data_IF_096544324411
#
_entry.id   IF_096544324411
#
_cell.length_a   1.000
_cell.length_b   1.000
_cell.length_c   1.000
_cell.angle_alpha   90.00
_cell.angle_beta   90.00
_cell.angle_gamma   90.00
#
_symmetry.space_group_name_H-M   'P 1'
#
loop_
_entity.id
_entity.type
_entity.pdbx_description
1 polymer ?
#
# COMPACT_ATOMS: atom_id res chain seq x y z
N UNK A 1 3.34 -15.56 -1.49
CA UNK A 1 2.35 -15.11 -2.05
C UNK A 1 2.30 -13.76 -0.89
N UNK A 2 2.59 -13.58 -0.14
CA UNK A 2 2.36 -11.86 0.53
C UNK A 2 3.07 -11.26 0.36
N UNK A 3 4.35 -11.30 -0.36
CA UNK A 3 5.28 -10.11 -0.97
C UNK A 3 4.03 -9.52 -2.06
N UNK A 4 3.91 -10.42 -3.08
CA UNK A 4 3.11 -10.10 -4.04
C UNK A 4 1.90 -9.29 -3.45
N UNK A 5 1.24 -9.80 -2.88
CA UNK A 5 0.07 -8.65 -2.13
C UNK A 5 0.36 -7.46 -1.32
N UNK A 6 1.17 -7.67 -1.09
CA UNK A 6 2.08 -5.95 -0.50
C UNK A 6 1.97 -5.13 -1.70
N UNK A 7 3.07 -5.44 -2.66
CA UNK A 7 3.50 -5.56 -3.94
C UNK A 7 2.31 -4.37 -4.72
N UNK A 8 1.07 -4.89 -4.61
CA UNK A 8 0.01 -4.82 -5.20
C UNK A 8 -0.82 -3.96 -4.67
N UNK A 9 -0.52 -4.07 -3.08
CA UNK A 9 -1.43 -2.90 -2.67
C UNK A 9 -0.94 -1.79 -2.33
N UNK A 10 0.89 -1.72 -2.46
CA UNK A 10 1.15 -0.10 -2.66
C UNK A 10 0.03 1.41 -2.72
N UNK A 11 0.68 1.88 -2.05
CA UNK A 11 -0.46 3.16 -1.60
C UNK A 11 -0.62 4.07 -3.45
N UNK A 12 0.76 4.28 -4.25
CA UNK A 12 1.23 5.12 -5.13
C UNK A 12 0.54 3.94 -6.49
N UNK A 13 -0.31 4.40 -7.42
CA UNK A 13 -0.83 3.55 -8.36
C UNK A 13 0.35 3.36 -9.13
N UNK A 14 1.09 4.22 -9.75
CA UNK A 14 2.14 3.84 -10.68
C UNK A 14 3.36 3.01 -10.13
N UNK A 15 3.27 2.52 -8.69
CA UNK A 15 4.05 1.33 -8.20
C UNK A 15 3.75 -0.27 -8.30
N UNK A 16 2.00 0.18 -8.54
CA UNK A 16 1.48 -1.35 -8.31
C UNK A 16 2.10 -2.21 -10.20
N UNK A 17 2.41 -3.31 -10.00
CA UNK A 17 2.83 -4.05 -10.62
C UNK A 17 1.44 -4.30 -12.14
N UNK A 18 2.00 -4.62 -13.28
CA UNK A 18 1.11 -4.82 -14.48
C UNK A 18 0.70 -6.22 -13.59
N UNK A 19 -0.71 -6.77 -14.50
CA UNK A 19 -1.44 -8.24 -14.12
C UNK A 19 -0.31 -9.37 -14.67
N UNK A 20 0.18 -8.78 -15.89
CA UNK A 20 1.41 -9.91 -16.28
C UNK A 20 2.33 -9.84 -15.60
N UNK A 21 3.04 -9.07 -15.06
CA UNK A 21 4.11 -9.12 -13.99
C UNK A 21 3.09 -9.93 -12.26
N UNK A 22 2.82 -9.44 -12.31
CA UNK A 22 1.72 -10.32 -11.04
C UNK A 22 1.90 -11.90 -11.08
N UNK A 23 1.61 -12.40 -12.82
CA UNK A 23 1.67 -13.73 -13.34
C UNK A 23 2.80 -14.19 -13.21
N UNK A 24 3.72 -13.71 -13.63
CA UNK A 24 5.79 -13.95 -13.46
C UNK A 24 5.97 -14.79 -12.44
N UNK A 25 5.53 -13.18 -11.50
CA UNK A 25 5.73 -13.19 -10.13
C UNK A 25 5.07 -14.39 -9.44
N UNK A 26 4.00 -15.04 -9.33
CA UNK A 26 3.37 -15.88 -9.32
C UNK A 26 3.96 -17.48 -9.49
N UNK A 27 4.41 -17.21 -10.86
CA UNK A 27 5.13 -18.51 -12.00
C UNK A 27 6.35 -18.92 -10.79
N UNK A 28 7.04 -17.78 -9.93
CA UNK A 28 8.37 -18.05 -9.41
C UNK A 28 9.69 -16.97 -10.03
N UNK A 29 8.98 -15.81 -10.96
CA UNK A 29 10.11 -15.50 -12.02
C UNK A 29 9.91 -13.75 -11.54
N UNK A 30 11.32 -13.28 -11.18
CA UNK A 30 11.47 -11.38 -10.75
C UNK A 30 11.17 -10.75 -9.28
N UNK A 31 10.20 -11.77 -8.41
CA UNK A 31 9.53 -11.32 -6.88
C UNK A 31 10.86 -10.93 -6.25
N UNK A 32 11.91 -11.53 -6.25
CA UNK A 32 12.66 -11.29 -5.14
C UNK A 32 13.27 -9.73 -5.36
N UNK A 33 13.82 -9.35 -6.69
CA UNK A 33 14.40 -8.08 -7.48
C UNK A 33 13.20 -6.94 -7.21
N UNK A 34 11.88 -6.76 -7.29
CA UNK A 34 10.64 -6.42 -7.27
C UNK A 34 10.43 -6.32 -5.62
N UNK A 35 10.58 -6.75 -5.04
CA UNK A 35 10.84 -7.18 -3.32
C UNK A 35 11.62 -5.78 -3.03
N UNK A 36 12.62 -5.89 -3.14
CA UNK A 36 14.27 -4.94 -2.88
C UNK A 36 13.49 -3.91 -3.42
N UNK A 37 13.37 -3.29 -4.24
CA UNK A 37 13.01 -2.01 -5.24
C UNK A 37 11.83 -1.86 -4.37
N UNK A 38 10.71 -2.51 -4.17
CA UNK A 38 9.61 -2.05 -3.39
C UNK A 38 10.26 -1.37 -1.95
N UNK A 39 11.29 -2.28 -1.65
CA UNK A 39 11.25 -1.70 0.23
C UNK A 39 12.02 -0.61 0.34
N UNK A 40 13.06 -0.57 -0.80
CA UNK A 40 13.83 0.50 -0.77
C UNK A 40 13.31 1.89 -1.23
N UNK A 41 12.12 1.85 -1.91
CA UNK A 41 11.06 3.21 -2.25
C UNK A 41 10.53 3.20 -1.05
N UNK A 42 9.38 2.31 -0.12
CA UNK A 42 9.27 2.74 1.13
C UNK A 42 9.92 2.83 1.93
N UNK A 43 11.09 2.55 2.27
CA UNK A 43 11.88 2.91 3.96
C UNK A 43 12.27 4.19 3.21
N UNK A 44 12.14 4.65 2.34
CA UNK A 44 12.67 5.57 2.02
C UNK A 44 11.37 7.26 2.09
N UNK A 45 10.47 6.71 2.26
CA UNK A 45 8.96 7.38 2.45
C UNK A 45 8.58 6.99 3.97
N UNK A 46 8.85 6.33 4.99
CA UNK A 46 8.52 6.03 6.25
C UNK A 46 9.23 7.14 7.05
N UNK A 47 10.60 7.42 6.58
CA UNK A 47 11.46 8.57 7.51
C UNK A 47 10.46 9.97 7.00
N UNK A 48 9.95 9.85 5.88
CA UNK A 48 9.50 11.37 5.79
C UNK A 48 7.93 11.51 6.32
N UNK A 49 7.21 10.26 6.20
CA UNK A 49 5.81 10.41 6.64
C UNK A 49 5.89 10.40 8.41
N UNK A 50 6.92 9.65 8.89
CA UNK A 50 6.78 9.62 10.57
C UNK A 50 7.48 11.07 10.39
N UNK A 51 7.95 11.78 10.21
CA UNK A 51 8.08 13.31 10.85
C UNK A 51 7.23 14.29 10.36
N UNK A 52 5.61 14.17 8.32
CA UNK A 52 4.97 14.87 8.56
C UNK A 52 3.43 14.11 9.48
N UNK A 53 3.29 12.88 9.69
CA UNK A 53 1.88 12.35 10.60
C UNK A 53 2.02 12.87 11.73
N UNK A 54 3.32 12.55 12.43
CA UNK A 54 3.83 12.87 13.86
C UNK A 54 2.71 14.35 14.11
N UNK A 55 3.08 15.50 13.38
CA UNK A 55 2.42 16.85 14.03
C UNK A 55 0.82 16.87 13.92
N UNK A 56 0.64 15.94 12.29
CA UNK A 56 -1.29 16.13 12.13
C UNK A 56 -1.89 15.10 12.94
N UNK A 57 -1.17 14.27 13.98
CA UNK A 57 -1.99 12.63 14.38
C UNK A 57 -2.06 12.90 15.83
N UNK A 58 -1.67 13.97 16.93
CA UNK A 58 -1.33 14.13 18.25
C UNK A 58 -2.44 14.84 18.89
N UNK A 59 -3.39 14.67 18.47
CA UNK A 59 -4.60 15.40 18.72
C UNK A 59 -5.87 14.55 19.05
N UNK A 60 -5.90 13.18 18.05
CA UNK A 60 -6.53 12.28 18.47
C UNK A 60 -6.72 10.74 18.97
N UNK A 61 -5.88 10.88 19.76
CA UNK A 61 -6.54 9.95 21.09
C UNK A 61 -7.43 10.30 22.79
N UNK A 62 -9.04 10.10 22.02
CA UNK A 62 -9.95 9.63 23.40
C UNK A 62 -10.86 9.94 22.51
N UNK A 63 -11.32 8.91 21.30
CA UNK A 63 -12.49 7.90 21.40
C UNK A 63 -12.46 7.43 20.51
N UNK A 64 -12.85 6.43 20.11
CA UNK A 64 -12.96 4.80 19.55
C UNK A 64 -14.11 5.30 18.51
N UNK A 65 -13.40 5.35 17.19
CA UNK A 65 -14.34 5.11 16.12
C UNK A 65 -13.09 5.03 14.52
N UNK A 66 -12.71 4.09 14.71
CA UNK A 66 -12.48 4.04 12.88
C UNK A 66 -13.43 3.10 12.36
N UNK A 67 -14.57 3.53 12.28
CA UNK A 67 -15.78 3.21 11.47
C UNK A 67 -15.57 4.09 9.89
N UNK A 68 -14.56 3.03 8.93
CA UNK A 68 -14.67 3.53 7.79
C UNK A 68 -15.99 3.30 6.91
N UNK A 69 -16.32 4.38 6.83
CA UNK A 69 -18.32 5.11 5.80
C UNK A 69 -17.52 3.97 4.65
N UNK A 70 -18.92 2.99 4.74
CA UNK A 70 -18.62 2.55 3.20
C UNK A 70 -19.09 3.42 2.12
N UNK A 71 -18.49 3.47 1.00
CA UNK A 71 -18.83 4.38 0.17
C UNK A 71 -19.92 3.62 -0.83
N UNK A 72 -20.70 4.28 -1.02
CA UNK A 72 -22.46 3.71 -1.68
C UNK A 72 -21.88 4.10 -2.95
N UNK A 73 -21.68 2.71 -3.72
CA UNK A 73 -21.96 3.20 -5.08
C UNK A 73 -22.74 3.16 -5.52
N UNK A 74 -23.62 4.14 -6.61
CA UNK A 74 -24.93 4.15 -7.18
C UNK A 74 -25.51 2.83 -7.67
N UNK A 75 -26.39 3.03 -7.05
CA UNK A 75 -27.24 1.15 -7.55
C UNK A 75 -27.25 0.72 -9.31
N UNK A 76 -28.18 0.33 -9.55
CA UNK A 76 -28.12 -0.54 -10.73
C UNK A 76 -28.65 0.60 -11.89
N UNK A 77 -28.03 0.61 -13.02
CA UNK A 77 -28.87 1.28 -14.05
C UNK A 77 -30.00 0.15 -14.62
#
# INVERSE_FOLDING_TARGET
MVQVALICTQYHPSHRPKISEVVRMLEGDGLAEKWEASQRAESTRCRANEFSSSERYSDLTDDSSLLVQAMELSGPR
#
